data_IF_119381816582
#
_entry.id   IF_119381816582
#
_cell.length_a   1.000
_cell.length_b   1.000
_cell.length_c   1.000
_cell.angle_alpha   90.00
_cell.angle_beta   90.00
_cell.angle_gamma   90.00
#
_symmetry.space_group_name_H-M   'P 1'
#
loop_
_entity.id
_entity.type
_entity.pdbx_description
1 polymer ?
#
# COMPACT_ATOMS: atom_id res chain seq x y z
N UNK A 1 3.06 1.25 14.27
CA UNK A 1 1.84 1.24 14.09
C UNK A 1 0.89 0.95 15.41
N UNK A 2 1.81 0.78 16.39
CA UNK A 2 1.15 0.56 17.87
C UNK A 2 0.32 1.46 18.09
N UNK A 3 0.47 3.00 17.84
CA UNK A 3 0.11 4.50 18.22
C UNK A 3 -1.49 4.85 17.99
N UNK A 4 -1.68 4.11 16.90
CA UNK A 4 -2.79 4.78 15.72
C UNK A 4 -3.92 3.07 15.49
N UNK A 5 -5.06 2.58 16.32
CA UNK A 5 -5.53 1.39 16.32
C UNK A 5 -6.05 1.61 14.57
N UNK A 6 -6.11 2.75 13.53
CA UNK A 6 -7.01 3.07 12.25
C UNK A 6 -5.89 2.15 11.70
N UNK A 7 -4.57 2.87 11.73
CA UNK A 7 -3.50 2.60 11.21
C UNK A 7 -2.89 0.45 11.04
N UNK A 8 -2.74 0.44 12.14
CA UNK A 8 -2.93 -1.00 12.54
C UNK A 8 -4.07 -2.40 11.84
N UNK A 9 -5.43 -1.48 12.34
CA UNK A 9 -6.23 -2.23 11.14
C UNK A 9 -6.14 -2.32 10.10
N UNK A 10 -5.67 -1.20 9.35
CA UNK A 10 -5.22 -1.52 7.80
C UNK A 10 -4.32 -2.06 7.82
N UNK A 11 -3.81 -2.34 8.24
CA UNK A 11 -2.54 -3.06 7.92
C UNK A 11 -2.67 -4.58 8.26
N UNK A 12 -3.63 -4.91 9.35
CA UNK A 12 -4.04 -6.31 9.57
C UNK A 12 -5.04 -6.43 8.48
N UNK A 13 -6.27 -5.92 7.97
CA UNK A 13 -6.50 -6.16 6.64
C UNK A 13 -6.03 -6.89 5.42
N UNK A 14 -4.68 -6.03 4.76
CA UNK A 14 -3.94 -6.61 4.22
C UNK A 14 -3.24 -7.67 4.65
N UNK A 15 -2.70 -7.86 5.66
CA UNK A 15 -1.82 -9.04 6.13
C UNK A 15 -2.27 -10.35 5.92
N UNK A 16 -4.21 -10.14 6.40
CA UNK A 16 -5.07 -11.25 6.66
C UNK A 16 -5.68 -11.98 5.34
N UNK A 17 -5.86 -10.62 4.46
CA UNK A 17 -5.54 -10.99 2.99
C UNK A 17 -4.65 -11.99 2.16
N UNK A 18 -3.48 -11.45 2.68
CA UNK A 18 -2.22 -12.03 2.22
C UNK A 18 -2.03 -13.54 2.74
N UNK A 19 -1.92 -13.49 3.70
CA UNK A 19 -1.51 -15.05 4.36
C UNK A 19 -2.30 -15.92 4.62
N UNK A 20 -4.14 -15.56 4.48
CA UNK A 20 -5.01 -16.81 4.14
C UNK A 20 -4.92 -16.89 3.01
N UNK A 21 -4.60 -16.25 1.67
CA UNK A 21 -4.21 -16.63 0.10
C UNK A 21 -6.04 -16.63 -0.30
N UNK A 22 -6.70 -15.33 0.22
CA UNK A 22 -8.11 -15.59 -0.39
C UNK A 22 -8.50 -15.14 -1.31
N UNK A 23 -9.50 -15.97 -1.98
CA UNK A 23 -9.78 -16.09 -3.62
C UNK A 23 -10.24 -14.75 -4.51
N UNK A 24 -10.80 -14.11 -3.25
CA UNK A 24 -11.54 -12.62 -3.29
C UNK A 24 -10.88 -11.47 -3.43
N UNK A 25 -10.31 -10.63 -4.09
CA UNK A 25 -10.00 -9.65 -4.32
C UNK A 25 -9.97 -8.24 -3.23
N UNK A 26 -9.24 -8.12 -2.55
CA UNK A 26 -9.05 -7.11 -1.35
C UNK A 26 -9.32 -5.58 -2.24
N UNK A 27 -10.47 -5.14 -1.83
CA UNK A 27 -10.13 -3.63 -2.42
C UNK A 27 -10.89 -2.96 -1.07
N UNK A 28 -10.03 -1.82 -0.60
CA UNK A 28 -9.48 -0.94 -0.05
C UNK A 28 -9.42 0.45 -0.34
N UNK A 29 -10.30 1.24 0.18
CA UNK A 29 -10.32 2.83 -0.25
C UNK A 29 -10.00 3.74 1.45
N UNK A 30 -8.95 3.71 1.74
CA UNK A 30 -8.06 4.50 2.73
C UNK A 30 -8.24 6.19 2.75
N UNK A 31 -8.91 6.62 3.66
CA UNK A 31 -9.03 8.17 3.53
C UNK A 31 -8.43 8.47 5.00
N UNK A 32 -8.10 10.20 4.78
CA UNK A 32 -7.78 10.81 5.94
C UNK A 32 -7.74 12.56 5.52
N UNK A 33 -7.37 13.43 6.42
CA UNK A 33 -6.79 14.86 6.50
C UNK A 33 -5.15 14.56 6.43
N UNK A 34 -4.83 15.85 5.49
CA UNK A 34 -2.99 15.91 5.78
C UNK A 34 -2.40 15.23 6.91
N UNK A 35 -1.69 14.84 7.07
CA UNK A 35 -0.78 14.55 8.13
C UNK A 35 -1.52 13.79 9.13
N UNK A 36 -2.47 12.43 8.37
CA UNK A 36 -2.95 11.37 9.03
C UNK A 36 -2.10 10.25 9.07
N UNK A 37 -1.04 9.63 8.34
CA UNK A 37 -0.54 9.24 8.21
C UNK A 37 -0.72 7.79 7.48
N UNK A 38 -1.44 8.45 6.36
CA UNK A 38 -1.14 7.20 5.27
C UNK A 38 -0.39 6.98 4.67
N UNK A 39 1.13 7.39 4.25
CA UNK A 39 1.91 7.24 3.73
C UNK A 39 2.77 5.98 5.10
N UNK A 40 2.25 6.52 5.97
CA UNK A 40 2.96 5.46 7.06
C UNK A 40 2.27 4.34 6.79
N UNK A 41 0.92 4.28 6.71
CA UNK A 41 0.45 2.49 6.63
C UNK A 41 1.09 2.18 5.29
N UNK A 42 1.36 2.97 4.28
CA UNK A 42 2.09 2.37 2.58
C UNK A 42 3.15 1.75 3.47
N UNK A 43 3.84 2.50 3.92
CA UNK A 43 5.68 1.80 4.42
C UNK A 43 5.64 0.46 5.17
N UNK A 44 4.73 0.54 5.95
CA UNK A 44 4.60 -0.09 6.67
C UNK A 44 3.70 -1.62 6.04
N UNK A 45 3.45 -1.53 5.12
CA UNK A 45 2.37 -3.15 4.05
C UNK A 45 4.16 -3.07 2.85
N UNK A 46 4.99 -2.55 2.98
CA UNK A 46 5.81 -2.64 2.26
C UNK A 46 6.41 -3.44 2.82
N UNK A 47 6.95 -3.16 4.11
CA UNK A 47 8.21 -3.69 4.86
C UNK A 47 7.15 -5.02 5.71
N UNK A 48 5.76 -5.16 5.42
CA UNK A 48 5.31 -6.52 5.61
C UNK A 48 5.35 -7.69 4.95
N UNK A 49 5.24 -7.13 3.63
CA UNK A 49 5.85 -8.24 2.21
C UNK A 49 7.24 -8.99 2.42
N UNK A 50 8.00 -7.30 2.64
CA UNK A 50 9.72 -7.95 2.48
C UNK A 50 9.72 -8.57 3.47
N UNK A 51 9.20 -9.02 5.25
CA UNK A 51 9.17 -9.65 5.86
C UNK A 51 8.64 -11.09 5.67
N UNK A 52 7.77 -11.52 4.71
CA UNK A 52 6.96 -12.52 4.36
C UNK A 52 7.38 -12.87 3.16
N UNK A 53 8.83 -12.40 2.97
CA UNK A 53 9.83 -12.90 1.85
C UNK A 53 9.03 -12.89 0.39
N UNK A 54 8.44 -11.87 0.31
CA UNK A 54 7.48 -11.64 -1.54
C UNK A 54 7.18 -10.51 -1.59
N UNK A 55 8.40 -9.71 -1.84
CA UNK A 55 8.41 -7.61 -2.12
C UNK A 55 7.72 -7.82 -3.51
N UNK A 56 8.67 -9.04 -4.37
CA UNK A 56 7.93 -9.07 -5.84
C UNK A 56 6.40 -9.06 -6.23
N UNK A 57 5.87 -8.96 -4.92
CA UNK A 57 4.27 -9.18 -5.23
C UNK A 57 3.39 -7.88 -4.64
N UNK A 58 4.21 -6.96 -4.28
CA UNK A 58 3.54 -5.95 -4.10
C UNK A 58 4.47 -4.67 -5.51
N UNK A 59 3.33 -4.03 -5.74
CA UNK A 59 3.25 -3.10 -6.59
C UNK A 59 2.89 -1.40 -5.82
N UNK A 60 3.66 -0.41 -6.20
CA UNK A 60 2.97 0.67 -5.70
C UNK A 60 3.11 1.99 -7.06
N UNK A 61 1.83 2.26 -6.44
CA UNK A 61 1.32 3.19 -8.25
C UNK A 61 0.85 4.77 -7.17
N UNK A 62 1.07 6.32 -7.72
CA UNK A 62 0.32 6.83 -7.20
C UNK A 62 0.45 8.10 -9.41
N UNK A 63 -0.86 8.83 -8.37
CA UNK A 63 -1.24 10.11 -10.17
C UNK A 63 0.00 10.67 -10.64
N UNK A 64 0.60 11.08 -9.44
CA UNK A 64 1.78 12.08 -10.14
C UNK A 64 2.96 11.71 -10.03
N UNK A 65 4.30 12.25 -10.87
CA UNK A 65 5.40 11.75 -10.83
C UNK A 65 5.76 12.10 -9.01
N UNK A 66 5.60 13.53 -8.47
CA UNK A 66 6.00 13.32 -6.63
C UNK A 66 5.46 12.75 -6.02
N UNK A 67 4.35 12.31 -6.20
CA UNK A 67 3.80 11.08 -5.11
C UNK A 67 4.12 9.90 -5.31
N UNK A 68 4.11 9.27 -6.80
CA UNK A 68 5.02 8.82 -6.88
C UNK A 68 6.53 7.89 -6.34
N UNK A 69 7.22 9.41 -6.22
CA UNK A 69 8.79 9.16 -5.47
C UNK A 69 8.92 9.23 -4.41
N UNK A 70 7.52 9.72 -3.51
CA UNK A 70 7.45 9.75 -1.92
C UNK A 70 6.88 8.59 -1.54
N UNK A 71 6.62 7.27 -2.39
CA UNK A 71 5.98 6.01 -2.02
C UNK A 71 7.11 4.81 -2.83
N UNK A 72 7.92 5.89 -3.33
CA UNK A 72 9.45 4.41 -4.14
C UNK A 72 8.30 3.74 -4.91
N UNK A 73 7.31 4.38 -5.99
CA UNK A 73 7.00 3.25 -6.60
C UNK A 73 6.78 4.81 -8.05
N UNK A 74 5.84 4.21 -8.86
CA UNK A 74 5.54 4.37 -10.22
C UNK A 74 4.31 5.26 -10.27
N UNK A 75 3.91 6.14 -11.44
CA UNK A 75 3.13 6.74 -11.76
C UNK A 75 2.39 5.54 -12.33
N UNK A 76 0.67 5.99 -12.21
CA UNK A 76 0.05 4.80 -12.62
C UNK A 76 0.28 4.57 -14.06
N UNK A 77 0.30 5.78 -15.17
CA UNK A 77 0.40 5.61 -16.55
C UNK A 77 1.79 5.03 -16.56
N UNK A 78 2.53 5.36 -16.28
CA UNK A 78 4.19 4.34 -16.48
C UNK A 78 3.83 2.90 -16.04
N UNK A 79 3.08 2.47 -14.74
CA UNK A 79 3.25 0.99 -14.55
C UNK A 79 2.16 -0.06 -15.11
N UNK A 80 1.21 0.71 -15.90
CA UNK A 80 -0.16 0.25 -16.50
C UNK A 80 0.39 0.28 -17.89
N UNK A 81 1.24 1.02 -18.16
CA UNK A 81 1.25 1.89 -19.55
C UNK A 81 0.09 2.24 -20.43
N UNK A 82 -0.58 2.77 -19.87
CA UNK A 82 -1.69 3.74 -20.05
C UNK A 82 -1.43 5.25 -20.42
N UNK A 83 -1.52 5.52 -21.38
CA UNK A 83 -1.37 7.15 -22.54
C UNK A 83 -0.88 8.21 -21.02
N UNK A 84 -0.48 8.76 -21.19
CA UNK A 84 -0.54 10.32 -19.94
C UNK A 84 -1.99 11.12 -20.94
#
# INVERSE_FOLDING_TARGET
>A
LSNNAEQEMCLRIIGEHFIHGDIKQLLMFITGIGGSGKSHVIRATVEMFRRCGAPEKLTLSAPTGSAAVLIDGYTIHALTFLPK
#
